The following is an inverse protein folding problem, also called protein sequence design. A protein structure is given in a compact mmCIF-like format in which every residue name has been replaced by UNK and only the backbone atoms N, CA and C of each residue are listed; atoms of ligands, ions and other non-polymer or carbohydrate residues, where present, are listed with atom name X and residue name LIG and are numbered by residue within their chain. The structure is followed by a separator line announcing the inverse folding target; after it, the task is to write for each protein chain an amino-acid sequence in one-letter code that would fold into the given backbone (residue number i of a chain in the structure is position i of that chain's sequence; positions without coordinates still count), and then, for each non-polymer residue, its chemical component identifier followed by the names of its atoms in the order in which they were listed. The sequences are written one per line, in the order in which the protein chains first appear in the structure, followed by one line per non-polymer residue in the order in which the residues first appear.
data_IF_385559072031
#
_entry.id   IF_385559072031
#
_cell.length_a   1.000
_cell.length_b   1.000
_cell.length_c   1.000
_cell.angle_alpha   90.00
_cell.angle_beta   90.00
_cell.angle_gamma   90.00
#
_symmetry.space_group_name_H-M   'P 1'
#
loop_
_entity.id
_entity.type
_entity.pdbx_description
1 polymer ?
#
# COMPACT_ATOMS: atom_id res chain seq x y z
N UNK A 1 -7.30 2.63 -3.58
CA UNK A 1 -7.09 1.85 -2.60
C UNK A 1 -6.68 1.02 -2.80
N UNK A 2 -5.34 0.64 -2.04
CA UNK A 2 -3.90 -0.35 -2.08
C UNK A 2 -4.04 -1.42 -1.08
N UNK A 3 -5.09 -2.44 -1.09
CA UNK A 3 -4.89 -3.52 0.21
C UNK A 3 -4.38 -4.48 -0.70
N UNK A 4 -4.87 -5.63 -1.85
CA UNK A 4 -4.72 -6.61 -2.57
C UNK A 4 -3.24 -6.92 -2.63
N UNK A 5 -2.61 -8.04 -2.34
CA UNK A 5 -1.29 -8.49 -2.72
C UNK A 5 -1.55 -9.81 -3.49
N UNK A 6 -0.25 -10.17 -4.83
CA UNK A 6 -0.68 -11.83 -5.04
C UNK A 6 -1.16 -12.69 -4.24
N UNK A 7 -0.20 -12.82 -3.07
CA UNK A 7 -0.93 -13.84 -2.10
C UNK A 7 -1.66 -13.53 -1.44
N UNK A 8 -2.57 -12.24 -0.88
CA UNK A 8 -3.07 -11.88 -0.39
C UNK A 8 -4.77 -11.40 -0.99
N UNK A 9 -5.53 -11.97 -1.07
CA UNK A 9 -7.21 -11.64 -1.70
C UNK A 9 -7.97 -11.12 -0.30
N UNK A 10 -8.88 -11.99 -0.64
CA UNK A 10 -10.18 -12.13 0.83
C UNK A 10 -9.55 -11.90 2.27
N UNK A 11 -8.23 -12.96 2.15
CA UNK A 11 -7.46 -12.43 2.96
C UNK A 11 -6.73 -11.37 3.19
N UNK A 12 -6.48 -10.06 3.15
CA UNK A 12 -6.32 -9.11 3.82
C UNK A 12 -5.09 -9.13 4.52
N UNK A 13 -5.50 -9.96 5.75
CA UNK A 13 -4.79 -10.05 6.84
C UNK A 13 -3.09 -10.49 6.44
N UNK A 14 -2.91 -11.41 5.73
CA UNK A 14 -2.13 -12.53 5.38
C UNK A 14 -1.17 -11.15 4.32
N UNK A 15 -1.56 -10.04 3.68
CA UNK A 15 -0.71 -8.71 3.34
C UNK A 15 0.68 -8.67 4.32
N UNK A 16 2.17 -8.16 3.54
CA UNK A 16 3.08 -8.50 3.71
C UNK A 16 3.78 -6.53 3.26
N UNK A 17 3.34 -6.05 2.68
CA UNK A 17 3.69 -4.72 2.85
C UNK A 17 3.86 -4.33 4.02
N UNK A 18 5.23 -4.02 3.72
CA UNK A 18 5.83 -3.20 5.36
C UNK A 18 5.79 -1.51 5.52
N UNK A 19 5.94 -1.37 6.36
CA UNK A 19 5.93 0.57 6.85
C UNK A 19 6.77 1.11 7.87
N UNK A 20 8.08 1.00 7.58
CA UNK A 20 8.76 1.11 8.54
C UNK A 20 9.21 2.62 9.35
N UNK A 21 9.05 3.14 10.10
CA UNK A 21 8.84 4.33 10.47
C UNK A 21 10.91 5.28 10.42
N UNK A 22 10.39 6.40 10.18
CA UNK A 22 11.63 6.99 9.29
C UNK A 22 12.28 7.79 10.34
N UNK A 23 11.54 8.18 11.68
CA UNK A 23 12.17 9.41 12.80
C UNK A 23 11.03 10.79 12.56
N UNK A 24 10.90 10.81 11.51
CA UNK A 24 10.49 12.38 11.23
C UNK A 24 8.37 12.43 11.54
N UNK A 25 7.75 11.41 11.78
CA UNK A 25 6.45 10.93 11.91
C UNK A 25 5.91 10.25 10.33
N UNK A 26 7.03 10.15 9.46
CA UNK A 26 6.25 9.42 8.23
C UNK A 26 6.60 7.52 8.15
N UNK A 27 6.86 7.23 7.73
CA UNK A 27 6.98 6.05 7.16
C UNK A 27 7.18 5.78 5.94
N UNK A 28 8.38 4.87 5.78
CA UNK A 28 8.63 3.97 4.20
C UNK A 28 7.96 2.70 3.95
N UNK A 29 7.04 2.89 3.10
CA UNK A 29 6.28 1.91 2.36
C UNK A 29 7.15 0.76 1.61
N UNK A 30 7.32 -0.58 1.61
CA UNK A 30 7.71 -1.66 1.00
C UNK A 30 7.22 -2.61 0.68
N UNK A 31 6.64 -3.09 -0.49
CA UNK A 31 5.72 -4.29 -1.21
C UNK A 31 5.32 -3.92 -2.44
N UNK A 32 4.24 -4.69 -2.67
CA UNK A 32 3.95 -4.69 -4.17
C UNK A 32 2.41 -4.84 -4.20
N UNK A 33 1.55 -4.19 -4.27
CA UNK A 33 -0.06 -4.18 -4.40
C UNK A 33 -0.83 -4.66 -6.00
N UNK A 34 -1.72 -5.71 -6.29
CA UNK A 34 -2.00 -5.52 -6.89
C UNK A 34 -3.65 -5.24 -7.32
N UNK A 35 -4.53 -5.72 -8.35
CA UNK A 35 -5.65 -5.09 -8.76
C UNK A 35 -6.03 -3.45 -8.62
N UNK A 36 -5.28 -2.53 -8.31
CA UNK A 36 -5.76 -0.93 -7.94
C UNK A 36 -6.34 -0.55 -8.88
N UNK A 37 -7.97 -0.71 -9.19
CA UNK A 37 -8.46 0.04 -9.91
C UNK A 37 -8.04 1.78 -9.79
N UNK A 38 -8.22 2.34 -10.40
CA UNK A 38 -7.36 3.79 -10.76
C UNK A 38 -5.84 3.82 -10.15
N UNK A 39 -5.21 3.21 -10.35
CA UNK A 39 -3.85 2.78 -9.45
C UNK A 39 -3.16 4.13 -9.99
N UNK A 40 -3.61 4.69 -11.08
CA UNK A 40 -2.08 5.79 -12.62
C UNK A 40 -2.98 6.19 -13.53
N UNK A 41 -2.99 7.45 -13.43
CA UNK A 41 -3.74 8.11 -14.88
C UNK A 41 -3.69 9.36 -14.77
N UNK A 42 -3.54 9.76 -16.11
CA UNK A 42 -3.43 11.43 -16.30
C UNK A 42 -4.52 12.60 -15.91
N UNK A 43 -5.52 11.76 -15.68
CA UNK A 43 -6.61 13.06 -15.60
C UNK A 43 -6.93 14.16 -14.11
N UNK A 44 -5.44 13.85 -13.14
CA UNK A 44 -6.00 14.88 -12.45
C UNK A 44 -3.85 15.45 -12.14
N UNK A 45 -3.68 16.33 -11.66
CA UNK A 45 -1.97 16.73 -11.12
C UNK A 45 -1.59 15.44 -10.00
N UNK A 46 -2.26 14.67 -9.72
CA UNK A 46 -2.38 13.76 -8.60
C UNK A 46 -2.80 12.53 -7.93
N UNK A 47 -2.31 12.02 -7.51
CA UNK A 47 -2.73 10.90 -7.46
C UNK A 47 -2.55 9.85 -5.59
N UNK A 48 -3.63 10.08 -4.46
CA UNK A 48 -3.20 9.58 -3.30
C UNK A 48 -3.66 8.39 -3.13
N UNK A 49 -2.73 7.43 -2.54
CA UNK A 49 -3.02 6.58 -2.75
C UNK A 49 -3.39 6.16 -1.05
N UNK A 50 -4.24 5.43 -0.75
CA UNK A 50 -4.37 5.08 0.47
C UNK A 50 -4.08 3.35 0.57
N UNK A 51 -3.04 3.46 1.15
CA UNK A 51 -2.03 2.23 1.45
C UNK A 51 -2.40 1.01 2.70
N UNK A 52 -2.80 -0.07 3.03
CA UNK A 52 -2.48 -0.94 3.77
C UNK A 52 -1.09 -1.87 3.78
N UNK A 53 -0.93 -1.38 4.99
CA UNK A 53 0.76 -1.90 5.28
C UNK A 53 0.82 -2.58 6.62
N UNK A 54 1.86 -2.84 7.18
CA UNK A 54 2.06 -3.57 8.56
C UNK A 54 3.15 -2.70 9.07
N UNK A 55 2.97 -1.88 10.31
CA UNK A 55 3.83 -1.24 11.27
C UNK A 55 5.17 -2.60 11.70
N UNK A 56 6.55 -2.34 11.68
CA UNK A 56 7.52 -3.09 12.33
C UNK A 56 6.85 -4.08 13.74
N UNK A 57 6.90 -5.44 13.84
CA UNK A 57 6.34 -6.48 15.23
C UNK A 57 5.20 -6.84 14.79
#
# INVERSE_FOLDING_TARGET
MNITEPQAGSDAGAGRTSATPTGDGRYLLRGQKIFITWGDHDLTENVVHLVLARLPG
#
